data_IF_250427644011
#
_entry.id   IF_250427644011
#
_cell.length_a   1.000
_cell.length_b   1.000
_cell.length_c   1.000
_cell.angle_alpha   90.00
_cell.angle_beta   90.00
_cell.angle_gamma   90.00
#
_symmetry.space_group_name_H-M   'P 1'
#
loop_
_entity.id
_entity.type
_entity.pdbx_description
1 polymer ?
#
# COMPACT_ATOMS: atom_id res chain seq x y z
N UNK A 1 -56.74 -0.23 27.46
CA UNK A 1 -56.63 -1.44 26.92
C UNK A 1 -55.69 -1.69 26.68
N UNK A 2 -54.58 -2.41 27.27
CA UNK A 2 -54.26 -2.87 28.52
C UNK A 2 -52.44 -2.87 28.94
N UNK A 3 -51.89 -2.73 29.48
CA UNK A 3 -51.05 -2.57 30.35
C UNK A 3 -49.52 -3.42 29.40
N UNK A 4 -48.34 -3.24 29.62
CA UNK A 4 -47.21 -3.02 30.23
C UNK A 4 -47.08 -3.97 31.72
N UNK A 5 -45.98 -4.67 31.14
CA UNK A 5 -45.65 -5.65 32.37
C UNK A 5 -44.23 -5.31 32.85
N UNK A 6 -44.00 -4.94 33.97
CA UNK A 6 -43.02 -4.93 34.60
C UNK A 6 -42.49 -5.65 35.37
N UNK A 7 -41.41 -6.18 35.44
CA UNK A 7 -41.24 -7.90 36.48
C UNK A 7 -40.32 -7.10 37.64
N UNK A 8 -40.48 -6.84 39.05
CA UNK A 8 -39.90 -6.86 39.92
C UNK A 8 -40.16 -7.95 40.40
N UNK A 9 -39.22 -8.71 40.82
CA UNK A 9 -39.21 -9.65 42.23
C UNK A 9 -37.99 -9.48 42.74
N UNK A 10 -38.24 -9.58 44.35
CA UNK A 10 -38.11 -9.28 45.60
C UNK A 10 -36.80 -9.85 46.01
N UNK A 11 -35.73 -10.00 47.17
CA UNK A 11 -35.09 -10.25 48.09
C UNK A 11 -35.57 -11.34 48.52
N UNK A 12 -34.53 -12.68 48.65
CA UNK A 12 -34.66 -13.59 49.64
C UNK A 12 -33.75 -14.81 49.83
N UNK A 13 -32.71 -13.92 50.95
CA UNK A 13 -31.91 -15.34 51.72
C UNK A 13 -30.88 -16.32 51.47
N UNK A 14 -29.48 -16.00 52.54
CA UNK A 14 -28.74 -16.16 52.37
C UNK A 14 -28.30 -17.76 52.42
N UNK A 15 -27.51 -18.70 52.33
CA UNK A 15 -26.42 -20.03 52.46
C UNK A 15 -25.33 -19.96 51.97
N UNK A 16 -24.33 -19.87 52.41
CA UNK A 16 -22.62 -19.74 52.22
C UNK A 16 -22.34 -21.33 52.19
N UNK A 17 -21.58 -21.57 50.80
CA UNK A 17 -20.46 -22.43 50.50
C UNK A 17 -19.28 -21.92 49.84
N UNK A 18 -18.31 -21.83 49.90
CA UNK A 18 -17.41 -21.35 49.01
C UNK A 18 -17.19 -22.20 47.47
N UNK A 19 -16.86 -21.54 46.47
CA UNK A 19 -16.41 -21.95 44.84
C UNK A 19 -15.91 -20.62 44.71
N UNK A 20 -14.33 -20.69 44.59
CA UNK A 20 -13.40 -19.79 43.65
C UNK A 20 -14.18 -19.53 42.48
N UNK A 21 -14.91 -18.66 42.14
CA UNK A 21 -15.36 -18.15 40.74
C UNK A 21 -13.93 -16.78 40.57
N UNK A 22 -13.48 -17.66 39.27
CA UNK A 22 -12.47 -17.27 38.40
C UNK A 22 -13.25 -15.88 37.89
N UNK A 23 -13.14 -15.01 38.05
CA UNK A 23 -13.29 -12.90 37.97
C UNK A 23 -12.84 -13.14 36.16
N UNK A 24 -14.04 -13.51 34.80
CA UNK A 24 -14.52 -13.32 33.88
C UNK A 24 -13.69 -12.01 33.60
N UNK A 25 -12.49 -11.28 33.15
CA UNK A 25 -11.99 -10.66 32.65
C UNK A 25 -13.04 -9.90 31.34
N UNK A 26 -13.71 -8.67 31.79
CA UNK A 26 -14.47 -8.20 30.89
C UNK A 26 -13.67 -8.14 29.52
N UNK A 27 -14.17 -7.81 28.55
CA UNK A 27 -13.38 -7.97 26.77
C UNK A 27 -13.26 -6.43 26.78
N UNK A 28 -11.73 -6.03 26.62
CA UNK A 28 -11.45 -4.93 26.89
C UNK A 28 -12.45 -3.71 25.93
N UNK A 29 -12.47 -2.95 27.01
CA UNK A 29 -14.27 -1.93 26.20
C UNK A 29 -13.42 -1.53 25.04
N UNK A 30 -14.22 -1.36 23.82
CA UNK A 30 -13.38 -0.54 22.86
C UNK A 30 -13.71 0.47 23.42
N UNK A 31 -12.72 1.19 22.53
CA UNK A 31 -11.94 2.87 22.91
C UNK A 31 -13.02 3.56 22.82
N UNK A 32 -13.61 4.78 23.12
CA UNK A 32 -14.54 5.54 22.68
C UNK A 32 -14.60 6.39 21.02
N UNK A 33 -15.17 6.54 20.52
CA UNK A 33 -15.20 6.30 18.99
C UNK A 33 -15.70 8.22 18.45
N UNK A 34 -14.41 8.79 17.52
CA UNK A 34 -14.53 9.96 17.33
C UNK A 34 -15.50 9.81 16.23
N UNK A 35 -16.74 10.75 16.25
CA UNK A 35 -17.24 10.80 15.42
C UNK A 35 -17.32 10.86 14.28
N UNK A 36 -16.16 11.13 13.37
CA UNK A 36 -15.61 11.35 12.10
C UNK A 36 -15.00 10.37 11.66
N UNK A 37 -14.68 8.98 12.58
CA UNK A 37 -13.86 8.25 12.45
C UNK A 37 -14.69 7.07 11.90
N UNK A 38 -15.59 6.67 12.46
CA UNK A 38 -16.66 5.86 12.46
C UNK A 38 -17.27 5.92 10.57
N UNK A 39 -17.22 7.55 9.89
CA UNK A 39 -17.79 7.41 8.90
C UNK A 39 -17.07 6.84 8.06
N UNK A 40 -15.74 7.20 8.19
CA UNK A 40 -14.53 6.74 7.18
C UNK A 40 -14.30 5.33 6.84
N UNK A 41 -14.27 4.63 7.84
CA UNK A 41 -14.47 3.41 8.18
C UNK A 41 -15.12 2.60 7.52
N UNK A 42 -16.85 3.19 7.43
CA UNK A 42 -17.84 3.15 7.05
C UNK A 42 -17.86 3.46 5.23
N UNK A 43 -17.25 4.05 5.19
CA UNK A 43 -17.04 4.15 3.65
C UNK A 43 -15.79 3.80 2.93
N UNK A 44 -14.99 3.42 3.69
CA UNK A 44 -13.78 2.58 3.32
C UNK A 44 -14.55 0.99 2.60
N UNK A 45 -15.21 0.69 3.86
CA UNK A 45 -15.39 -1.18 4.35
C UNK A 45 -16.42 -0.88 3.04
N UNK A 46 -17.55 0.00 2.57
CA UNK A 46 -19.10 0.58 1.72
C UNK A 46 -18.16 0.13 0.23
N UNK A 47 -16.51 1.00 -0.02
CA UNK A 47 -16.23 0.11 -1.11
C UNK A 47 -15.04 -1.06 -1.62
N UNK A 48 -15.49 -1.53 -0.22
CA UNK A 48 -14.91 -3.02 -0.01
C UNK A 48 -13.16 -2.88 0.15
N UNK A 49 -12.88 -2.15 0.80
CA UNK A 49 -11.86 -1.97 1.17
C UNK A 49 -11.57 -2.28 2.94
N UNK A 50 -10.42 -1.91 3.59
CA UNK A 50 -9.53 -2.66 4.67
C UNK A 50 -8.72 -1.49 5.30
N UNK A 51 -8.64 -1.21 6.72
CA UNK A 51 -8.26 -0.94 7.88
C UNK A 51 -7.27 -1.41 8.36
N UNK A 52 -6.01 -0.80 8.94
CA UNK A 52 -5.09 -1.70 9.57
C UNK A 52 -4.76 -0.28 10.54
N UNK A 53 -4.42 -0.99 11.93
CA UNK A 53 -4.09 0.07 12.88
C UNK A 53 -2.77 -0.21 13.59
N UNK A 54 -1.91 1.01 14.23
CA UNK A 54 -0.80 1.00 14.90
C UNK A 54 -1.19 0.05 16.00
N UNK A 55 -0.87 -1.22 16.08
CA UNK A 55 -1.15 -2.05 17.45
C UNK A 55 0.11 -1.90 18.62
N UNK A 56 0.98 -0.79 18.86
CA UNK A 56 1.87 -0.87 19.20
C UNK A 56 1.56 0.99 19.90
N UNK A 57 0.77 1.40 19.20
CA UNK A 57 0.21 3.06 19.80
C UNK A 57 -0.97 3.24 20.78
N UNK A 58 -1.45 3.94 21.80
CA UNK A 58 -2.19 4.02 22.63
C UNK A 58 -3.66 3.95 22.27
N UNK A 59 -3.67 5.09 20.96
CA UNK A 59 -4.99 5.40 20.15
C UNK A 59 -5.57 4.67 18.90
N UNK A 60 -4.99 3.98 18.98
CA UNK A 60 -5.23 2.73 17.74
C UNK A 60 -5.44 3.11 15.96
N UNK A 61 -4.27 3.96 15.98
CA UNK A 61 -4.74 4.90 15.01
C UNK A 61 -4.48 4.45 13.53
N UNK A 62 -5.11 4.77 12.53
CA UNK A 62 -5.10 3.93 11.13
C UNK A 62 -4.02 4.36 10.65
N UNK A 63 -2.89 3.42 10.28
CA UNK A 63 -1.85 3.35 9.83
C UNK A 63 -1.62 2.84 7.73
N UNK A 64 -3.14 2.16 7.47
CA UNK A 64 -2.53 1.81 6.24
C UNK A 64 -4.33 1.32 5.70
N UNK A 65 -4.26 2.12 4.99
CA UNK A 65 -5.68 1.22 4.28
C UNK A 65 -5.54 1.04 2.85
N UNK A 66 -6.01 0.03 2.64
CA UNK A 66 -6.38 -0.83 1.13
C UNK A 66 -7.34 -0.75 1.07
N UNK A 67 -7.77 -0.53 -0.24
CA UNK A 67 -8.84 -0.34 -1.22
C UNK A 67 -8.97 -0.96 -2.48
N UNK A 68 -9.87 -2.18 -2.16
CA UNK A 68 -10.00 -3.39 -2.97
C UNK A 68 -10.96 -3.64 -3.92
N UNK A 69 -11.23 -4.21 -4.61
CA UNK A 69 -12.89 -4.87 -5.36
C UNK A 69 -12.77 -4.03 -6.23
N UNK A 70 -14.02 -4.57 -7.10
CA UNK A 70 -15.04 -3.90 -8.43
C UNK A 70 -15.77 -2.94 -7.57
N UNK A 71 -15.96 -2.75 -6.34
CA UNK A 71 -16.65 -1.79 -5.22
C UNK A 71 -16.22 -0.24 -5.72
N UNK A 72 -14.64 0.05 -5.71
CA UNK A 72 -14.21 0.58 -5.67
C UNK A 72 -14.27 2.02 -6.89
N UNK A 73 -15.46 2.69 -7.15
CA UNK A 73 -15.08 3.72 -7.92
C UNK A 73 -14.60 4.83 -7.95
N UNK A 74 -14.05 5.38 -9.48
CA UNK A 74 -13.52 6.77 -9.31
C UNK A 74 -14.20 8.03 -8.04
N UNK A 75 -15.61 7.83 -8.08
CA UNK A 75 -16.30 8.88 -7.14
C UNK A 75 -15.98 8.02 -5.72
N UNK A 76 -16.22 7.45 -5.23
CA UNK A 76 -15.85 6.55 -4.18
C UNK A 76 -14.10 6.89 -3.54
N UNK A 77 -13.44 7.11 -4.34
CA UNK A 77 -11.78 7.27 -3.97
C UNK A 77 -11.67 8.93 -4.50
N UNK A 78 -12.78 9.64 -4.94
CA UNK A 78 -12.45 11.05 -4.99
C UNK A 78 -13.37 11.18 -3.43
N UNK A 79 -14.32 10.84 -2.75
CA UNK A 79 -15.17 11.07 -1.66
C UNK A 79 -14.16 10.66 -0.31
N UNK A 80 -13.56 9.90 -0.65
CA UNK A 80 -12.21 9.13 0.33
C UNK A 80 -11.46 10.01 0.50
N UNK A 81 -10.87 11.03 -0.35
CA UNK A 81 -9.72 11.55 -0.34
C UNK A 81 -10.03 12.89 0.90
N UNK A 82 -10.31 13.35 1.05
CA UNK A 82 -10.57 14.17 1.81
C UNK A 82 -10.99 13.78 3.43
N UNK A 83 -11.41 12.76 4.20
CA UNK A 83 -11.26 12.03 4.87
C UNK A 83 -10.27 11.19 5.34
N UNK A 84 -9.47 10.88 4.26
CA UNK A 84 -8.03 10.02 4.04
C UNK A 84 -7.15 11.39 4.46
N UNK A 85 -7.24 11.83 3.79
CA UNK A 85 -6.38 13.33 4.50
C UNK A 85 -6.24 13.67 6.32
N UNK A 86 -7.47 13.73 6.61
CA UNK A 86 -7.52 13.62 8.17
C UNK A 86 -7.17 12.78 8.97
N UNK A 87 -6.51 11.80 8.82
CA UNK A 87 -6.00 10.48 9.28
C UNK A 87 -4.74 10.82 9.42
N UNK A 88 -4.16 11.04 10.62
CA UNK A 88 -3.19 11.91 11.39
C UNK A 88 -1.83 10.87 11.03
N UNK A 89 -1.90 9.69 11.25
CA UNK A 89 -1.03 8.43 11.19
C UNK A 89 -0.89 7.52 9.83
N UNK A 90 -1.71 8.19 9.16
CA UNK A 90 -2.01 7.13 7.92
C UNK A 90 -0.74 7.49 7.06
N UNK A 91 -0.01 6.15 6.89
CA UNK A 91 1.10 6.63 5.75
C UNK A 91 1.01 5.48 4.60
N UNK A 92 0.33 5.02 4.75
CA UNK A 92 -0.28 3.73 3.39
C UNK A 92 -1.10 3.33 2.72
N UNK A 93 -1.00 3.47 1.79
CA UNK A 93 -2.28 3.53 0.89
C UNK A 93 -2.27 2.12 -0.47
N UNK A 94 -3.05 1.53 -0.35
CA UNK A 94 -2.99 0.22 -1.00
C UNK A 94 -4.60 0.85 -1.77
N UNK A 95 -4.55 0.81 -3.58
CA UNK A 95 -5.79 0.95 -4.56
C UNK A 95 -5.25 -0.55 -5.64
N UNK A 96 -6.45 -1.17 -5.22
CA UNK A 96 -6.68 -2.08 -5.81
C UNK A 96 -8.31 -2.23 -6.53
N UNK A 97 -7.80 -1.96 -8.40
CA UNK A 97 -9.70 -2.24 -8.84
C UNK A 97 -9.51 -1.49 -10.04
N UNK A 98 -9.92 -2.14 -11.21
CA UNK A 98 -9.59 -2.22 -12.69
C UNK A 98 -11.19 -0.90 -13.40
N UNK A 99 -11.43 0.06 -12.10
CA UNK A 99 -12.20 1.44 -12.82
C UNK A 99 -11.33 2.19 -12.85
N UNK A 100 -10.55 2.18 -12.09
CA UNK A 100 -9.41 3.49 -11.56
C UNK A 100 -8.48 3.29 -12.72
N UNK A 101 -8.39 4.85 -12.93
CA UNK A 101 -7.65 5.27 -14.15
C UNK A 101 -7.01 6.60 -14.02
N UNK A 102 -6.25 7.24 -14.88
CA UNK A 102 -5.19 8.29 -14.81
C UNK A 102 -5.74 9.64 -14.18
N UNK A 103 -7.06 9.72 -13.83
CA UNK A 103 -7.72 11.36 -14.12
C UNK A 103 -7.76 11.02 -12.64
N UNK A 104 -8.22 9.50 -12.00
CA UNK A 104 -8.80 9.21 -10.81
C UNK A 104 -7.43 9.39 -9.99
N UNK A 105 -6.30 9.69 -10.03
CA UNK A 105 -5.65 9.63 -9.17
C UNK A 105 -4.74 11.02 -9.14
N UNK A 106 -5.65 12.12 -9.25
CA UNK A 106 -5.68 13.52 -9.24
C UNK A 106 -6.08 13.57 -7.56
N UNK A 107 -6.89 12.84 -7.11
CA UNK A 107 -7.66 12.92 -5.59
C UNK A 107 -6.53 12.70 -4.88
N UNK A 108 -5.90 11.94 -5.15
CA UNK A 108 -4.83 11.68 -4.16
C UNK A 108 -3.74 12.40 -3.74
N UNK A 109 -3.37 13.69 -4.48
CA UNK A 109 -2.81 14.82 -4.39
C UNK A 109 -3.23 15.52 -2.68
N UNK A 110 -4.14 14.75 -2.48
CA UNK A 110 -4.46 15.97 -0.89
C UNK A 110 -3.40 14.66 0.44
N UNK A 111 -3.57 13.60 0.02
CA UNK A 111 -2.43 12.77 0.69
C UNK A 111 -1.09 13.15 1.10
N UNK A 112 -0.89 14.00 1.15
CA UNK A 112 0.31 14.41 1.47
C UNK A 112 1.19 13.38 2.48
N UNK A 113 0.39 13.20 3.25
CA UNK A 113 1.22 12.21 4.87
C UNK A 113 1.75 10.54 3.91
N UNK A 114 1.13 10.60 2.66
CA UNK A 114 1.57 9.30 2.54
C UNK A 114 3.07 8.94 2.16
N UNK A 115 3.63 7.99 2.68
CA UNK A 115 4.79 7.13 2.67
C UNK A 115 5.29 6.13 1.98
N UNK A 116 3.86 5.34 1.70
CA UNK A 116 4.08 3.87 1.06
C UNK A 116 2.84 4.12 0.22
N UNK A 117 2.81 4.00 -1.45
CA UNK A 117 1.79 3.65 -1.96
C UNK A 117 1.89 2.56 -3.11
N UNK A 118 0.80 1.77 -3.13
CA UNK A 118 0.92 0.48 -4.03
C UNK A 118 -0.55 0.44 -5.06
N UNK A 119 -0.45 0.83 -6.11
CA UNK A 119 -1.43 0.89 -7.16
C UNK A 119 -1.24 -0.67 -8.06
N UNK A 120 -2.80 -1.28 -8.19
CA UNK A 120 -3.02 -2.11 -9.01
C UNK A 120 -4.57 -1.77 -9.85
N UNK A 121 -3.91 -0.65 -10.31
CA UNK A 121 -5.22 -0.42 -11.66
C UNK A 121 -4.81 -0.13 -12.79
N UNK A 122 -5.25 0.12 -13.95
CA UNK A 122 -4.59 0.26 -15.30
C UNK A 122 -4.41 1.92 -15.58
N UNK A 123 -3.18 2.13 -14.98
CA UNK A 123 -2.94 3.89 -15.22
C UNK A 123 -1.72 3.97 -16.18
N UNK A 124 -1.46 5.12 -17.03
CA UNK A 124 -0.59 5.10 -17.55
C UNK A 124 0.54 6.06 -16.91
N UNK A 125 1.69 6.93 -17.83
CA UNK A 125 2.42 7.50 -17.09
C UNK A 125 1.49 9.00 -16.99
N UNK A 126 0.41 9.43 -17.67
CA UNK A 126 -0.14 10.16 -16.75
C UNK A 126 -0.47 10.15 -15.60
N UNK A 127 -1.18 9.04 -15.39
CA UNK A 127 -1.24 8.63 -13.97
C UNK A 127 -0.53 9.08 -12.52
N UNK A 128 0.82 8.73 -13.45
CA UNK A 128 1.93 8.41 -12.53
C UNK A 128 2.30 10.49 -12.17
N UNK A 129 2.07 10.92 -13.45
CA UNK A 129 2.19 12.65 -13.00
C UNK A 129 1.57 13.06 -12.04
N UNK A 130 -0.03 12.69 -11.96
CA UNK A 130 -0.63 13.63 -10.99
C UNK A 130 0.03 12.82 -9.51
N UNK A 131 1.12 11.67 -9.15
CA UNK A 131 1.53 11.64 -7.74
C UNK A 131 2.49 12.17 -7.70
N UNK A 132 3.07 12.82 -8.45
CA UNK A 132 4.45 14.00 -8.77
C UNK A 132 4.00 15.00 -7.36
N UNK A 133 2.77 15.59 -7.11
CA UNK A 133 2.60 16.11 -5.87
C UNK A 133 2.71 15.38 -4.34
N UNK A 134 3.53 14.14 -3.92
CA UNK A 134 3.44 13.55 -2.98
C UNK A 134 4.45 13.38 -2.55
N UNK A 135 5.30 14.33 -2.32
CA UNK A 135 6.75 14.90 -2.08
C UNK A 135 7.37 13.65 -0.63
N UNK A 136 6.59 13.52 0.19
CA UNK A 136 6.72 12.47 1.48
C UNK A 136 7.00 10.98 1.14
N UNK A 137 6.74 10.24 -0.51
CA UNK A 137 6.60 9.16 -0.95
C UNK A 137 7.84 8.24 -0.95
N UNK A 138 8.00 7.38 0.31
CA UNK A 138 8.92 6.48 0.09
C UNK A 138 9.30 5.65 -0.97
N UNK A 139 7.82 5.46 -1.05
CA UNK A 139 7.78 4.03 -1.38
C UNK A 139 6.49 3.52 -2.57
N UNK A 140 6.99 3.29 -3.60
CA UNK A 140 5.88 3.04 -4.92
C UNK A 140 5.75 1.93 -5.74
N UNK A 141 4.62 1.20 -5.62
CA UNK A 141 4.43 0.10 -5.98
C UNK A 141 3.35 -0.04 -7.62
N UNK A 142 3.79 -0.41 -8.55
CA UNK A 142 2.43 -0.95 -9.83
C UNK A 142 2.80 -2.28 -9.82
N UNK A 143 1.55 -2.54 -9.84
CA UNK A 143 1.02 -4.15 -9.78
C UNK A 143 0.17 -4.61 -11.00
N UNK A 144 0.37 -5.12 -12.05
CA UNK A 144 -0.69 -5.44 -13.24
C UNK A 144 -1.08 -3.96 -13.43
N UNK A 145 -0.27 -3.11 -13.99
CA UNK A 145 -0.31 -2.06 -15.04
C UNK A 145 -0.11 -2.08 -16.17
N UNK A 146 -0.50 -3.09 -17.22
CA UNK A 146 0.04 -3.37 -18.48
C UNK A 146 0.66 -1.77 -19.27
N UNK A 147 -0.45 -0.64 -19.53
CA UNK A 147 0.02 -0.17 -19.70
C UNK A 147 1.40 1.15 -19.47
N UNK A 148 1.62 0.63 -18.75
CA UNK A 148 3.07 1.31 -18.42
C UNK A 148 4.06 1.11 -18.62
N UNK A 149 4.48 2.52 -19.16
CA UNK A 149 5.64 2.57 -20.17
C UNK A 149 6.85 2.98 -19.17
N UNK A 150 8.36 3.05 -20.05
CA UNK A 150 9.68 3.21 -19.60
C UNK A 150 9.30 4.71 -19.62
N UNK A 151 8.16 5.53 -20.29
CA UNK A 151 8.51 6.77 -20.28
C UNK A 151 7.72 7.72 -18.23
N UNK A 152 6.70 6.27 -18.28
CA UNK A 152 6.35 6.83 -17.38
C UNK A 152 7.14 6.99 -16.18
N UNK A 153 8.31 6.18 -16.30
CA UNK A 153 9.44 6.17 -15.08
C UNK A 153 10.28 7.28 -14.67
N UNK A 154 10.14 8.40 -16.16
CA UNK A 154 10.55 9.95 -15.68
C UNK A 154 9.26 10.41 -15.02
N UNK A 155 8.35 9.93 -15.00
CA UNK A 155 7.71 10.86 -13.95
C UNK A 155 7.60 10.36 -12.32
N UNK A 156 7.95 9.33 -11.74
CA UNK A 156 8.93 9.03 -10.52
C UNK A 156 10.04 9.84 -10.15
N UNK A 157 10.72 10.62 -11.55
CA UNK A 157 11.80 11.38 -10.60
C UNK A 157 11.75 12.65 -9.89
N UNK A 158 10.30 12.82 -10.04
CA UNK A 158 9.67 14.41 -9.24
C UNK A 158 9.60 13.85 -7.81
N UNK A 159 9.55 12.07 -7.35
CA UNK A 159 9.41 11.71 -5.82
C UNK A 159 10.72 11.77 -5.35
N UNK A 160 11.38 13.22 -4.24
CA UNK A 160 12.80 12.91 -4.29
C UNK A 160 13.06 11.99 -3.37
N UNK A 161 11.96 11.77 -2.34
CA UNK A 161 12.09 10.71 -1.19
C UNK A 161 12.25 9.31 -1.74
N UNK A 162 12.02 9.18 -2.71
CA UNK A 162 11.51 7.56 -3.11
C UNK A 162 12.70 6.73 -3.13
N UNK A 163 12.38 5.63 -2.32
CA UNK A 163 13.79 4.63 -1.69
C UNK A 163 13.45 3.51 -2.01
N UNK A 164 11.94 3.05 -2.29
CA UNK A 164 11.14 1.90 -2.99
C UNK A 164 9.91 1.86 -4.17
N UNK A 165 11.06 1.13 -5.06
CA UNK A 165 10.41 1.00 -6.45
C UNK A 165 10.35 -0.46 -6.32
N UNK A 166 8.67 -0.78 -6.72
CA UNK A 166 8.24 -2.18 -7.24
C UNK A 166 7.27 -2.04 -8.49
N UNK A 167 7.87 -2.63 -9.03
CA UNK A 167 7.11 -3.12 -10.82
C UNK A 167 6.73 -4.57 -10.64
N UNK A 168 5.49 -4.67 -10.75
CA UNK A 168 5.24 -6.10 -10.59
C UNK A 168 4.26 -6.05 -11.99
N UNK A 169 4.46 -7.18 -13.07
CA UNK A 169 3.37 -7.71 -13.95
C UNK A 169 3.45 -6.18 -15.02
N UNK A 170 4.39 -5.38 -15.37
CA UNK A 170 4.20 -4.13 -16.00
C UNK A 170 5.51 -4.69 -16.93
N UNK A 171 4.91 -5.61 -18.12
CA UNK A 171 6.03 -6.08 -19.07
C UNK A 171 6.21 -4.55 -20.42
N UNK A 172 5.58 -3.62 -20.35
CA UNK A 172 6.34 -2.80 -21.51
C UNK A 172 7.61 -1.66 -20.48
N UNK A 173 7.65 -1.85 -19.51
CA UNK A 173 9.26 -1.30 -18.76
C UNK A 173 9.95 -2.47 -19.01
N UNK A 174 11.06 -1.97 -19.92
CA UNK A 174 12.22 -2.79 -20.46
C UNK A 174 13.66 -2.54 -20.06
N UNK A 175 14.75 -2.67 -20.42
CA UNK A 175 16.03 -2.03 -20.47
C UNK A 175 16.00 -0.31 -19.73
N UNK A 176 15.27 0.11 -21.38
CA UNK A 176 15.32 1.50 -21.35
C UNK A 176 14.83 2.21 -19.82
N UNK A 177 13.83 1.79 -20.07
CA UNK A 177 13.13 2.07 -18.62
C UNK A 177 14.08 2.08 -17.49
N UNK A 178 14.70 0.45 -16.93
CA UNK A 178 15.68 0.93 -15.84
C UNK A 178 16.76 1.67 -16.23
N UNK A 179 16.91 1.80 -17.11
CA UNK A 179 18.39 2.87 -17.70
C UNK A 179 17.78 4.31 -16.99
N UNK A 180 16.93 5.04 -17.15
CA UNK A 180 16.08 5.35 -16.55
C UNK A 180 16.20 6.17 -15.43
N UNK A 181 15.98 4.91 -14.63
CA UNK A 181 15.97 4.93 -13.08
C UNK A 181 17.17 4.83 -12.65
N UNK A 182 18.08 4.71 -13.31
CA UNK A 182 19.32 4.88 -12.55
C UNK A 182 20.13 6.00 -12.05
N UNK A 183 19.57 7.20 -12.45
CA UNK A 183 19.56 8.64 -12.12
C UNK A 183 18.58 8.95 -10.62
N UNK A 184 17.84 7.92 -10.18
CA UNK A 184 16.92 8.50 -9.07
C UNK A 184 18.09 7.85 -7.41
N UNK A 185 18.52 9.28 -6.57
CA UNK A 185 20.05 9.37 -5.96
C UNK A 185 20.03 8.17 -4.89
N UNK A 186 18.04 8.00 -4.51
CA UNK A 186 17.40 7.44 -3.02
C UNK A 186 16.84 6.56 -3.40
N UNK A 187 17.04 6.01 -4.49
CA UNK A 187 16.27 4.69 -4.85
C UNK A 187 17.28 3.70 -4.14
N UNK A 188 16.83 2.76 -3.17
CA UNK A 188 17.53 1.25 -1.89
C UNK A 188 17.52 0.06 -2.92
N UNK A 189 15.92 0.10 -2.94
CA UNK A 189 14.83 -1.17 -3.69
C UNK A 189 14.42 -1.28 -4.73
N UNK A 190 14.73 -2.19 -5.74
CA UNK A 190 14.16 -2.63 -6.84
C UNK A 190 13.45 -3.65 -7.31
N UNK A 191 12.00 -4.04 -7.13
CA UNK A 191 11.34 -4.89 -7.57
C UNK A 191 11.41 -4.74 -9.16
N UNK A 192 11.80 -5.91 -9.76
CA UNK A 192 11.31 -6.06 -11.35
C UNK A 192 10.77 -7.43 -11.40
N UNK A 193 9.20 -8.13 -11.52
CA UNK A 193 8.73 -9.00 -11.68
C UNK A 193 8.02 -9.03 -12.72
N UNK A 194 8.07 -9.93 -13.56
CA UNK A 194 7.56 -10.17 -15.40
C UNK A 194 7.62 -8.57 -15.47
N UNK A 195 8.93 -8.27 -15.71
CA UNK A 195 8.64 -7.17 -16.62
C UNK A 195 9.29 -7.40 -18.46
N UNK A 196 9.71 -6.47 -18.85
CA UNK A 196 9.83 -6.64 -20.14
C UNK A 196 11.99 -5.88 -20.07
N UNK A 197 12.35 -6.13 -18.60
CA UNK A 197 13.61 -6.23 -18.53
C UNK A 197 14.39 -7.44 -18.44
N UNK A 198 15.26 -7.22 -19.53
CA UNK A 198 16.37 -8.71 -19.87
C UNK A 198 17.26 -8.82 -19.20
N UNK A 199 18.23 -10.07 -19.64
CA UNK A 199 19.36 -10.36 -18.62
C UNK A 199 20.08 -9.13 -18.85
N UNK A 200 20.22 -8.52 -19.90
CA UNK A 200 21.47 -7.83 -20.50
C UNK A 200 21.07 -6.16 -19.81
N UNK A 201 19.90 -6.10 -19.85
CA UNK A 201 19.42 -5.19 -19.18
C UNK A 201 19.92 -4.55 -17.49
N UNK A 202 20.17 -5.67 -16.78
CA UNK A 202 20.80 -5.78 -15.26
C UNK A 202 21.90 -5.40 -14.94
N UNK A 203 22.89 -5.02 -16.13
CA UNK A 203 24.38 -4.55 -15.91
C UNK A 203 24.04 -2.96 -15.65
N UNK A 204 22.97 -2.33 -15.89
CA UNK A 204 23.10 -0.97 -15.16
C UNK A 204 22.54 -0.85 -14.06
N UNK A 205 22.26 -1.81 -13.09
CA UNK A 205 21.67 -1.87 -11.54
C UNK A 205 23.45 -1.35 -11.42
N UNK A 206 24.42 -1.78 -11.61
CA UNK A 206 25.90 -1.19 -11.06
C UNK A 206 26.23 0.24 -11.21
N UNK A 207 25.22 1.44 -12.13
CA UNK A 207 25.05 2.44 -11.90
C UNK A 207 24.07 2.89 -10.88
N UNK A 208 23.52 2.07 -10.12
CA UNK A 208 22.70 2.46 -9.15
C UNK A 208 23.15 3.39 -7.84
N UNK A 209 23.04 4.93 -7.57
CA UNK A 209 24.07 5.19 -6.37
C UNK A 209 23.99 4.40 -5.39
N UNK A 210 22.65 3.92 -4.78
CA UNK A 210 22.18 3.75 -3.61
C UNK A 210 21.60 2.16 -3.61
N UNK A 211 21.81 1.81 -4.26
CA UNK A 211 20.74 0.25 -4.53
C UNK A 211 21.20 -0.87 -3.19
N UNK A 212 20.60 -1.36 -2.76
CA UNK A 212 20.77 -2.31 -1.74
C UNK A 212 20.09 -3.60 -1.53
N UNK A 213 18.73 -3.76 -2.76
CA UNK A 213 18.24 -4.89 -2.82
C UNK A 213 17.56 -4.49 -4.16
N UNK A 214 17.23 -6.00 -4.80
CA UNK A 214 17.06 -6.15 -5.91
C UNK A 214 16.10 -7.49 -6.19
N UNK A 215 14.93 -7.15 -6.15
CA UNK A 215 13.96 -8.76 -6.53
C UNK A 215 14.00 -8.82 -8.25
N UNK A 216 14.13 -9.92 -8.67
CA UNK A 216 14.06 -10.54 -10.32
C UNK A 216 13.43 -11.40 -10.45
N UNK A 217 12.19 -11.34 -10.77
CA UNK A 217 11.49 -12.49 -11.40
C UNK A 217 11.36 -12.48 -12.40
N UNK A 218 11.74 -13.24 -13.46
CA UNK A 218 11.33 -13.62 -14.93
C UNK A 218 10.32 -13.27 -14.81
N UNK A 219 9.66 -13.31 -16.68
CA UNK A 219 8.63 -13.62 -17.35
C UNK A 219 9.41 -14.30 -18.17
N UNK A 220 8.56 -14.93 -19.26
CA UNK A 220 8.89 -15.71 -20.44
C UNK A 220 9.65 -15.24 -21.26
N UNK A 221 9.81 -13.54 -21.39
CA UNK A 221 9.92 -12.74 -22.35
C UNK A 221 11.33 -12.19 -21.80
N UNK A 222 11.76 -12.42 -20.82
CA UNK A 222 12.64 -11.98 -19.60
C UNK A 222 13.39 -13.36 -18.88
N UNK A 223 13.89 -14.21 -19.51
CA UNK A 223 14.21 -15.44 -18.32
C UNK A 223 15.29 -15.01 -18.04
N UNK A 224 15.56 -14.84 -16.85
CA UNK A 224 16.94 -14.84 -16.21
C UNK A 224 17.87 -16.04 -15.85
N UNK A 225 18.44 -16.29 -16.02
CA UNK A 225 19.74 -17.71 -16.19
C UNK A 225 19.78 -17.37 -14.49
N UNK A 226 20.11 -18.77 -14.04
CA UNK A 226 20.56 -19.17 -12.91
C UNK A 226 22.04 -18.27 -12.50
N UNK A 227 22.95 -18.67 -13.81
CA UNK A 227 24.29 -17.65 -14.29
C UNK A 227 24.11 -16.53 -14.48
N UNK A 228 23.37 -15.73 -14.81
CA UNK A 228 23.00 -14.63 -14.70
C UNK A 228 23.13 -13.95 -13.67
N UNK A 229 21.77 -14.63 -12.60
CA UNK A 229 21.81 -14.39 -11.77
C UNK A 229 23.26 -14.10 -10.30
N UNK A 230 24.19 -15.05 -10.68
CA UNK A 230 24.98 -15.43 -9.76
C UNK A 230 26.06 -14.53 -10.39
N UNK A 231 26.63 -14.14 -11.40
CA UNK A 231 26.72 -12.93 -11.86
C UNK A 231 27.18 -11.70 -11.53
N UNK A 232 25.60 -11.48 -11.63
CA UNK A 232 25.11 -10.57 -10.87
C UNK A 232 25.19 -10.13 -9.52
N UNK A 233 25.06 -11.12 -8.81
CA UNK A 233 25.87 -11.25 -7.47
C UNK A 233 27.11 -10.43 -7.01
N UNK A 234 27.86 -11.60 -8.04
CA UNK A 234 29.51 -10.82 -7.66
C UNK A 234 29.60 -9.61 -8.02
N UNK A 235 28.64 -9.09 -9.55
CA UNK A 235 29.34 -8.14 -9.83
C UNK A 235 28.18 -6.69 -8.99
N UNK A 236 27.48 -6.83 -7.81
CA UNK A 236 26.74 -6.14 -7.00
C UNK A 236 27.13 -6.78 -5.31
N UNK A 237 27.84 -7.54 -5.47
CA UNK A 237 28.62 -7.33 -3.53
C UNK A 237 27.88 -7.05 -2.60
N UNK A 238 27.73 -5.65 -2.59
CA UNK A 238 26.50 -4.52 -1.42
C UNK A 238 25.00 -4.98 -1.53
N UNK A 239 24.57 -5.54 -2.64
CA UNK A 239 23.31 -5.47 -3.05
C UNK A 239 22.51 -6.96 -2.52
N UNK A 240 21.42 -6.98 -1.99
CA UNK A 240 21.36 -8.08 -1.78
C UNK A 240 19.90 -8.60 -3.18
N UNK A 241 20.52 -9.72 -3.48
CA UNK A 241 19.54 -9.93 -4.67
C UNK A 241 18.85 -11.47 -4.65
N UNK A 242 17.47 -10.84 -5.03
CA UNK A 242 16.41 -12.22 -5.25
C UNK A 242 15.93 -12.26 -6.27
N UNK A 243 16.01 -13.95 -6.41
CA UNK A 243 15.28 -14.01 -7.70
C UNK A 243 13.99 -14.90 -7.61
#
# INVERSE_FOLDING_TARGET
MSSGHAWRCSLGVVLTLGLMTAALADPPSEPPSQPGRIDVEVEIAASGGSVFYDVAGPDRSIVEVVLTGGRLTPEALASLAAPLAKLPKLKKLTIASKLIRDDDLRSLALLQQLEDLQLNCDVTGAGVAHLGSLQGLTSLGFFCSPQLTDTALIQTRTLPQLKRLRLAYTSRITDTGLKLLRTMPALEELTLKSTGVTSEGLDVLKEFPALKRVSVSGSPASSFTRERIRQLKADLPGCEITN
#
